data_IF_024576436984
#
_entry.id   IF_024576436984
#
_cell.length_a   1.000
_cell.length_b   1.000
_cell.length_c   1.000
_cell.angle_alpha   90.00
_cell.angle_beta   90.00
_cell.angle_gamma   90.00
#
_symmetry.space_group_name_H-M   'P 1'
#
loop_
_entity.id
_entity.type
_entity.pdbx_description
1 polymer ?
#
# COMPACT_ATOMS: atom_id res chain seq x y z
N UNK A 1 -56.16 46.68 -20.05
CA UNK A 1 -56.47 45.58 -21.10
C UNK A 1 -55.50 45.34 -21.71
N UNK A 2 -55.06 43.89 -21.05
CA UNK A 2 -54.14 43.01 -22.36
C UNK A 2 -52.38 43.71 -23.02
N UNK A 3 -51.62 43.30 -22.07
CA UNK A 3 -50.54 42.49 -22.31
C UNK A 3 -49.82 42.46 -23.67
N UNK A 4 -48.55 42.50 -23.85
CA UNK A 4 -47.75 41.84 -25.23
C UNK A 4 -46.34 42.25 -24.62
N UNK A 5 -45.37 41.30 -23.95
CA UNK A 5 -44.99 40.82 -24.91
C UNK A 5 -42.82 40.31 -24.33
N UNK A 6 -42.40 39.52 -23.09
CA UNK A 6 -41.32 39.46 -22.73
C UNK A 6 -40.40 38.81 -23.38
N UNK A 7 -39.33 39.15 -24.12
CA UNK A 7 -38.19 38.27 -24.45
C UNK A 7 -37.05 39.05 -23.61
N UNK A 8 -36.34 38.35 -22.98
CA UNK A 8 -35.23 38.87 -22.20
C UNK A 8 -34.32 37.59 -23.08
N UNK A 9 -32.82 38.40 -23.81
CA UNK A 9 -31.83 37.52 -24.45
C UNK A 9 -30.63 37.83 -23.73
N UNK A 10 -30.70 37.18 -22.51
CA UNK A 10 -28.98 36.70 -21.93
C UNK A 10 -28.02 36.07 -22.45
N UNK A 11 -27.41 36.63 -23.47
CA UNK A 11 -26.53 35.84 -24.82
C UNK A 11 -24.93 35.56 -23.35
N UNK A 12 -25.49 34.36 -22.78
CA UNK A 12 -24.43 33.72 -22.17
C UNK A 12 -23.69 32.70 -23.17
N UNK A 13 -22.50 33.21 -23.38
CA UNK A 13 -21.36 32.16 -24.08
C UNK A 13 -21.04 31.05 -23.16
N UNK A 14 -21.73 29.75 -23.58
CA UNK A 14 -21.51 28.68 -22.28
C UNK A 14 -20.69 27.91 -22.83
N UNK A 15 -18.92 28.38 -22.73
CA UNK A 15 -17.74 27.53 -22.39
C UNK A 15 -18.02 26.36 -21.57
N UNK A 16 -18.60 25.08 -22.38
CA UNK A 16 -18.90 23.99 -21.58
C UNK A 16 -17.54 23.16 -21.55
N UNK A 17 -16.89 23.15 -20.46
CA UNK A 17 -15.60 22.59 -19.90
C UNK A 17 -16.11 21.27 -20.15
N UNK A 18 -15.66 20.41 -21.12
CA UNK A 18 -15.72 18.87 -21.12
C UNK A 18 -14.81 18.83 -19.97
N UNK A 19 -15.39 18.48 -18.83
CA UNK A 19 -14.63 17.80 -17.53
C UNK A 19 -14.50 16.36 -17.93
N UNK A 20 -13.29 15.77 -18.41
CA UNK A 20 -12.76 14.49 -18.25
C UNK A 20 -12.78 14.56 -17.07
N UNK A 21 -13.27 13.38 -16.73
CA UNK A 21 -13.14 12.74 -15.42
C UNK A 21 -12.05 11.59 -15.20
N UNK A 22 -11.12 12.16 -14.69
CA UNK A 22 -9.88 11.28 -14.42
C UNK A 22 -10.23 10.48 -12.98
N UNK A 23 -10.15 9.35 -13.65
CA UNK A 23 -10.84 8.16 -12.78
C UNK A 23 -9.15 7.88 -11.52
N UNK A 24 -9.77 9.32 -10.38
CA UNK A 24 -8.84 8.98 -8.83
C UNK A 24 -8.54 7.71 -8.92
N UNK A 25 -7.36 6.91 -8.80
CA UNK A 25 -7.19 5.66 -8.15
C UNK A 25 -7.40 5.73 -6.93
N UNK A 26 -8.36 5.37 -6.31
CA UNK A 26 -8.27 4.41 -5.09
C UNK A 26 -6.79 4.93 -4.24
N UNK A 27 -7.02 5.66 -3.01
CA UNK A 27 -5.81 5.86 -2.28
C UNK A 27 -5.97 4.61 -1.73
N UNK A 28 -4.68 4.25 -1.07
CA UNK A 28 -4.13 3.35 0.01
C UNK A 28 -3.23 4.05 1.05
N UNK A 29 -3.96 4.61 1.85
CA UNK A 29 -2.89 5.40 2.86
C UNK A 29 -2.13 4.86 3.45
N UNK A 30 -2.98 3.89 4.06
CA UNK A 30 -2.00 3.02 5.25
C UNK A 30 -1.08 2.16 4.49
N UNK A 31 -1.27 1.70 3.43
CA UNK A 31 -0.33 0.69 2.51
C UNK A 31 0.76 1.69 2.06
N UNK A 32 0.84 2.84 1.88
CA UNK A 32 1.68 3.77 1.43
C UNK A 32 2.87 4.09 2.63
N UNK A 33 2.06 4.13 3.57
CA UNK A 33 3.05 4.54 5.13
C UNK A 33 3.65 3.59 5.06
N UNK A 34 3.50 2.03 5.33
CA UNK A 34 4.05 1.21 5.48
C UNK A 34 5.11 0.70 4.49
N UNK A 35 4.86 0.82 2.93
CA UNK A 35 5.64 1.01 2.19
C UNK A 35 6.82 1.82 2.50
N UNK A 36 6.85 3.45 2.79
CA UNK A 36 7.53 4.27 3.41
C UNK A 36 9.10 3.78 4.51
N UNK A 37 7.97 2.90 5.15
CA UNK A 37 8.79 2.54 6.82
C UNK A 37 9.21 0.99 5.76
N UNK A 38 9.07 0.26 4.98
CA UNK A 38 9.52 -0.86 4.37
C UNK A 38 11.04 -0.58 3.95
N UNK A 39 10.91 0.61 2.96
CA UNK A 39 12.39 0.57 1.81
C UNK A 39 13.27 1.13 3.01
N UNK A 40 12.78 1.92 4.01
CA UNK A 40 13.68 2.92 5.01
C UNK A 40 14.59 1.20 5.67
N UNK A 41 13.53 -0.04 6.08
CA UNK A 41 14.41 -0.83 6.74
C UNK A 41 14.99 -1.74 6.24
N UNK A 42 14.54 -2.22 4.94
CA UNK A 42 14.70 -3.16 4.09
C UNK A 42 15.87 -3.13 2.77
N UNK A 43 15.95 -1.70 2.23
CA UNK A 43 16.84 -1.12 1.49
C UNK A 43 18.46 -0.99 1.96
N UNK A 44 18.53 -0.27 3.31
CA UNK A 44 20.04 -0.60 3.50
C UNK A 44 20.48 -1.91 3.96
N UNK A 45 19.54 -2.89 4.51
CA UNK A 45 20.10 -4.18 4.16
C UNK A 45 20.24 -4.72 2.96
N UNK A 46 19.34 -4.98 2.02
CA UNK A 46 19.59 -5.53 0.69
C UNK A 46 21.01 -4.42 0.16
N UNK A 47 21.26 -3.43 0.07
CA UNK A 47 22.53 -2.08 -0.53
C UNK A 47 23.98 -2.88 0.07
N UNK A 48 23.57 -2.52 1.59
CA UNK A 48 24.81 -2.56 2.27
C UNK A 48 25.32 -3.47 3.37
N UNK A 49 24.29 -3.93 3.73
CA UNK A 49 24.13 -5.37 5.15
C UNK A 49 23.77 -4.55 6.34
N UNK A 50 23.13 -3.53 5.96
CA UNK A 50 23.16 -2.36 7.48
C UNK A 50 21.12 -2.83 8.01
N UNK A 51 21.64 -3.52 9.36
CA UNK A 51 20.58 -3.85 9.73
C UNK A 51 19.91 -2.97 10.97
N UNK A 52 21.08 -1.92 11.01
CA UNK A 52 20.84 -0.63 12.22
C UNK A 52 19.76 -0.12 12.43
N UNK A 53 19.00 0.67 10.58
CA UNK A 53 17.67 1.25 10.58
C UNK A 53 16.66 0.60 10.76
N UNK A 54 16.78 -1.21 10.87
CA UNK A 54 15.65 -2.19 11.16
C UNK A 54 15.39 -2.87 12.38
N UNK A 55 17.00 -2.47 12.98
CA UNK A 55 16.91 -2.70 14.60
C UNK A 55 15.83 -1.62 15.24
N UNK A 56 16.18 0.11 14.83
CA UNK A 56 15.63 1.02 15.41
C UNK A 56 14.52 1.56 15.02
N UNK A 57 13.66 0.64 13.77
CA UNK A 57 12.44 0.94 13.16
C UNK A 57 11.22 -0.31 13.62
N UNK A 58 11.97 -1.17 13.80
CA UNK A 58 10.52 -2.68 13.98
C UNK A 58 9.58 -2.32 14.63
N UNK A 59 9.79 -2.02 16.04
CA UNK A 59 8.52 -1.50 16.57
C UNK A 59 7.02 -0.31 15.65
N UNK A 60 8.24 0.74 15.00
CA UNK A 60 7.36 1.81 14.16
C UNK A 60 6.67 1.05 12.46
N UNK A 61 7.23 -0.10 12.33
CA UNK A 61 6.87 -0.80 11.07
C UNK A 61 5.89 -1.71 11.58
N UNK A 62 6.04 -2.43 12.76
CA UNK A 62 5.18 -3.39 13.39
C UNK A 62 3.50 -2.34 13.69
N UNK A 63 3.51 -1.26 14.15
CA UNK A 63 2.52 -0.17 14.59
C UNK A 63 1.62 0.20 13.36
N UNK A 64 2.70 0.19 12.22
CA UNK A 64 2.02 0.15 10.19
C UNK A 64 1.67 -0.95 10.03
N UNK A 65 2.04 -1.73 10.47
CA UNK A 65 0.77 -3.25 9.93
C UNK A 65 -0.16 -3.22 10.82
N UNK A 66 0.00 -3.12 11.80
CA UNK A 66 -1.64 -3.24 12.64
C UNK A 66 -2.35 -2.10 12.62
N UNK A 67 -2.06 -0.46 11.83
CA UNK A 67 -2.93 0.31 11.36
C UNK A 67 -3.78 -0.31 10.01
N UNK A 68 -2.37 -0.89 8.78
CA UNK A 68 -2.70 -1.02 7.74
C UNK A 68 -4.24 -2.66 7.79
N UNK A 69 -3.67 -3.24 8.83
CA UNK A 69 -4.48 -5.04 9.10
C UNK A 69 -6.37 -4.09 9.76
N UNK A 70 -6.15 -3.03 10.58
CA UNK A 70 -7.39 -2.33 10.93
C UNK A 70 -8.14 -1.19 9.96
N UNK A 71 -7.35 -1.35 9.05
CA UNK A 71 -7.74 -0.28 7.74
C UNK A 71 -8.84 -0.82 7.09
N UNK A 72 -9.83 -0.45 6.40
CA UNK A 72 -10.91 -0.33 5.84
C UNK A 72 -9.69 -0.77 3.91
N UNK A 73 -10.30 -2.23 3.72
CA UNK A 73 -9.24 -2.36 2.17
C UNK A 73 -10.20 -2.09 1.02
N UNK A 74 -9.29 -1.19 0.07
CA UNK A 74 -9.85 -0.48 -1.03
C UNK A 74 -10.86 -1.73 -1.85
N UNK A 75 -12.37 -1.06 -2.72
CA UNK A 75 -13.24 -1.98 -2.83
C UNK A 75 -12.31 -2.76 -4.13
N UNK A 76 -11.77 -2.29 -5.06
CA UNK A 76 -11.19 -3.53 -5.79
C UNK A 76 -10.42 -4.65 -5.29
N UNK A 77 -10.19 -4.97 -3.93
CA UNK A 77 -9.09 -5.53 -3.63
C UNK A 77 -9.54 -5.89 -2.02
N UNK A 78 -10.97 -5.71 -1.61
CA UNK A 78 -12.36 -6.19 -0.57
C UNK A 78 -12.33 -7.50 -0.77
N UNK A 79 -11.11 -8.64 -1.02
CA UNK A 79 -11.68 -10.04 -1.10
C UNK A 79 -10.71 -10.47 0.19
N UNK A 80 -11.12 -11.75 0.22
CA UNK A 80 -10.34 -12.64 1.57
C UNK A 80 -9.20 -13.10 1.34
N UNK A 81 -8.69 -12.95 0.35
CA UNK A 81 -7.03 -13.38 -0.34
C UNK A 81 -6.37 -12.10 0.21
N UNK A 82 -6.69 -10.89 0.07
CA UNK A 82 -5.70 -9.81 0.24
C UNK A 82 -6.05 -9.51 1.68
N UNK A 83 -6.87 -9.74 2.50
CA UNK A 83 -7.51 -9.62 4.17
C UNK A 83 -6.43 -10.61 4.95
N UNK A 84 -6.45 -11.99 4.27
CA UNK A 84 -5.19 -12.83 5.05
C UNK A 84 -3.78 -12.40 4.57
N UNK A 85 -3.58 -11.55 3.26
CA UNK A 85 -2.13 -11.09 3.20
C UNK A 85 -1.81 -9.55 3.99
N UNK A 86 -2.82 -9.30 4.22
CA UNK A 86 -2.36 -8.10 5.41
C UNK A 86 -2.04 -8.48 6.48
N UNK A 87 -3.20 -9.66 7.20
CA UNK A 87 -2.78 -10.17 8.49
C UNK A 87 -1.48 -10.64 8.95
N UNK A 88 -1.36 -11.50 7.56
CA UNK A 88 0.08 -12.10 7.59
C UNK A 88 1.14 -11.13 8.12
N UNK A 89 1.10 -9.97 7.12
CA UNK A 89 2.14 -9.23 7.17
C UNK A 89 1.85 -8.06 8.26
N UNK A 90 0.78 -8.26 8.83
CA UNK A 90 0.87 -7.65 10.23
C UNK A 90 1.60 -8.70 11.39
N UNK A 91 1.46 -9.74 11.39
CA UNK A 91 1.89 -11.19 12.32
C UNK A 91 3.01 -11.19 12.34
N UNK A 92 3.54 -11.18 10.80
CA UNK A 92 5.16 -10.96 10.73
C UNK A 92 5.70 -9.80 11.02
N UNK A 93 5.26 -8.67 11.07
CA UNK A 93 5.70 -7.72 11.57
C UNK A 93 5.99 -7.68 13.11
N UNK A 94 4.67 -8.22 13.67
CA UNK A 94 4.96 -7.80 14.95
C UNK A 94 6.16 -8.75 15.83
N UNK A 95 6.09 -10.28 14.93
CA UNK A 95 7.15 -10.95 15.02
C UNK A 95 8.43 -10.61 15.29
N UNK A 96 8.63 -10.01 14.01
CA UNK A 96 10.24 -8.85 13.51
C UNK A 96 10.57 -8.50 14.65
N UNK A 97 9.66 -7.48 15.25
CA UNK A 97 9.53 -6.34 15.95
C UNK A 97 10.22 -6.99 17.55
N UNK A 98 9.41 -8.13 17.96
CA UNK A 98 9.50 -9.26 18.89
C UNK A 98 10.97 -9.67 19.27
N UNK A 99 11.36 -10.59 18.56
CA UNK A 99 12.90 -11.45 17.80
C UNK A 99 13.76 -10.25 18.24
N UNK A 100 13.89 -8.46 17.46
CA UNK A 100 14.58 -7.71 17.67
C UNK A 100 15.07 -7.25 18.86
N UNK A 101 13.86 -7.14 19.99
CA UNK A 101 13.71 -6.93 21.15
C UNK A 101 14.13 -8.04 21.76
N UNK A 102 13.94 -9.10 21.78
CA UNK A 102 14.62 -10.23 22.44
C UNK A 102 16.03 -10.55 22.66
N UNK A 103 16.75 -9.82 21.29
CA UNK A 103 18.26 -9.48 20.77
C UNK A 103 18.18 -10.99 20.10
N UNK A 104 17.38 -11.29 19.17
CA UNK A 104 17.51 -12.13 18.00
C UNK A 104 19.03 -11.68 17.13
N UNK A 105 19.68 -13.30 16.97
CA UNK A 105 21.17 -12.99 15.87
C UNK A 105 20.66 -12.14 14.52
N UNK A 106 21.59 -11.70 13.79
CA UNK A 106 21.58 -11.19 12.86
C UNK A 106 20.79 -11.48 11.49
N UNK A 107 21.56 -12.97 11.60
CA UNK A 107 21.39 -13.95 10.50
C UNK A 107 19.82 -14.05 10.50
N UNK A 108 18.93 -14.68 11.30
CA UNK A 108 17.37 -14.27 12.18
C UNK A 108 17.28 -13.47 11.70
N UNK A 109 17.37 -12.36 12.06
CA UNK A 109 16.82 -10.85 11.82
C UNK A 109 16.64 -10.61 10.10
N UNK A 110 17.52 -10.61 9.37
CA UNK A 110 18.01 -10.61 8.35
C UNK A 110 17.07 -11.42 7.12
N UNK A 111 16.73 -12.86 8.05
CA UNK A 111 16.08 -14.20 6.76
C UNK A 111 14.30 -13.58 7.22
N UNK A 112 14.10 -13.06 8.43
CA UNK A 112 12.61 -12.53 9.00
C UNK A 112 12.49 -10.96 7.75
N UNK A 113 13.24 -10.14 7.98
CA UNK A 113 12.81 -9.20 7.15
C UNK A 113 13.11 -9.13 5.75
N UNK A 114 13.97 -10.29 5.36
CA UNK A 114 13.81 -10.38 3.50
C UNK A 114 12.11 -11.29 3.55
N UNK A 115 11.89 -11.85 4.59
CA UNK A 115 10.16 -12.66 3.90
C UNK A 115 9.45 -11.42 4.39
N UNK A 116 9.50 -11.25 4.84
CA UNK A 116 8.59 -9.72 5.54
C UNK A 116 8.52 -8.49 4.34
N UNK A 117 9.47 -8.64 3.66
CA UNK A 117 9.78 -7.61 2.20
C UNK A 117 8.92 -8.34 0.90
N UNK A 118 8.95 -9.89 0.68
CA UNK A 118 8.47 -10.34 -0.48
C UNK A 118 7.07 -10.69 0.09
N UNK A 119 6.88 -10.79 0.96
CA UNK A 119 5.31 -10.58 1.66
C UNK A 119 4.44 -9.45 0.98
N UNK A 120 5.55 -8.40 1.29
CA UNK A 120 4.98 -7.28 1.29
C UNK A 120 4.70 -6.90 -0.32
N UNK A 121 5.32 -7.34 -1.22
CA UNK A 121 5.76 -7.16 -2.35
C UNK A 121 4.56 -7.73 -3.15
N UNK A 122 4.34 -9.26 -2.71
CA UNK A 122 2.99 -9.57 -2.96
C UNK A 122 1.81 -9.07 -3.03
N UNK A 123 1.37 -8.37 -1.64
CA UNK A 123 0.67 -7.61 -1.76
C UNK A 123 0.56 -6.57 -2.43
N UNK A 124 1.55 -5.40 -2.61
CA UNK A 124 1.75 -4.59 -3.50
C UNK A 124 1.26 -4.88 -4.84
N UNK A 125 1.76 -5.95 -5.43
CA UNK A 125 1.51 -6.73 -6.93
C UNK A 125 -0.10 -7.17 -7.14
N UNK A 126 -0.72 -7.47 -6.01
CA UNK A 126 -2.24 -7.88 -5.98
C UNK A 126 -2.79 -6.39 -5.78
N UNK A 127 -2.63 -5.33 -5.47
CA UNK A 127 -2.88 -4.17 -5.71
C UNK A 127 -2.96 -2.97 -6.42
N UNK A 128 -1.70 -3.95 -7.23
CA UNK A 128 -1.77 -3.05 -8.69
C UNK A 128 -1.97 -4.19 -9.66
N UNK A 129 -2.06 -5.50 -9.49
CA UNK A 129 -2.75 -6.42 -10.96
C UNK A 129 -4.19 -6.36 -10.65
N UNK A 130 -4.64 -5.58 -9.35
CA UNK A 130 -6.29 -5.56 -9.15
C UNK A 130 -7.05 -5.10 -10.18
N UNK A 131 -6.51 -4.99 -11.52
CA UNK A 131 -7.38 -5.22 -13.10
C UNK A 131 -6.51 -6.39 -13.88
N UNK A 132 -6.34 -7.25 -13.85
CA UNK A 132 -5.54 -8.15 -14.80
C UNK A 132 -4.39 -9.56 -14.35
N UNK A 133 -4.67 -10.42 -14.76
CA UNK A 133 -3.61 -11.52 -14.86
C UNK A 133 -3.81 -12.81 -13.58
N UNK A 134 -4.63 -13.59 -14.24
CA UNK A 134 -4.16 -15.00 -13.59
C UNK A 134 -3.05 -15.56 -14.40
N UNK A 135 -1.92 -15.42 -14.43
CA UNK A 135 -0.60 -15.72 -14.95
C UNK A 135 0.36 -16.20 -14.52
N UNK A 136 0.57 -17.65 -13.99
CA UNK A 136 1.85 -18.30 -13.66
C UNK A 136 3.15 -16.98 -13.30
N UNK A 137 3.63 -16.77 -12.30
CA UNK A 137 5.10 -16.33 -12.75
C UNK A 137 6.33 -17.43 -12.14
N UNK A 138 6.81 -17.57 -13.15
CA UNK A 138 7.81 -18.50 -12.77
C UNK A 138 9.21 -17.98 -12.44
N UNK A 139 9.71 -18.47 -10.81
CA UNK A 139 10.92 -18.28 -10.52
C UNK A 139 12.31 -18.35 -11.16
N UNK A 140 12.18 -16.82 -11.77
CA UNK A 140 13.96 -16.58 -11.84
C UNK A 140 14.74 -15.76 -11.03
N UNK A 141 15.30 -17.23 -10.21
CA UNK A 141 16.37 -16.19 -9.23
C UNK A 141 17.91 -16.22 -10.20
N UNK A 142 18.21 -14.65 -9.65
CA UNK A 142 19.78 -14.14 -10.16
C UNK A 142 20.35 -13.99 -11.37
#
# INVERSE_FOLDING_TARGET
MNMKLRIVLLSGVIFSVLSCSEKKKEEWKEFSDYHALMSIVYHPLKDSGDLAPAKRMAKKLALSADRLASAPLPANVNNEKVKLMVLKLNEDSQALSMEILKGAPDDVIKEKLTALHSEFHQLMETWEGGDQHDEKHEEEED
#
